data_IF_494634466125
#
_entry.id   IF_494634466125
#
_cell.length_a   1.000
_cell.length_b   1.000
_cell.length_c   1.000
_cell.angle_alpha   90.00
_cell.angle_beta   90.00
_cell.angle_gamma   90.00
#
_symmetry.space_group_name_H-M   'P 1'
#
loop_
_entity.id
_entity.type
_entity.pdbx_description
1 polymer ?
#
# COMPACT_ATOMS: atom_id res chain seq x y z
N UNK A 1 -14.97 11.81 -3.94
CA UNK A 1 -16.00 10.68 -3.68
C UNK A 1 -16.24 10.10 -2.07
N UNK A 2 -16.60 9.38 -0.94
CA UNK A 2 -16.91 9.67 0.33
C UNK A 2 -15.91 8.18 0.45
N UNK A 3 -15.16 8.60 1.66
CA UNK A 3 -13.87 8.01 2.31
C UNK A 3 -14.50 7.06 2.02
N UNK A 4 -15.73 5.88 2.41
CA UNK A 4 -15.78 4.81 2.29
C UNK A 4 -16.36 4.00 0.52
N UNK A 5 -16.51 4.55 -0.38
CA UNK A 5 -16.60 4.03 -1.57
C UNK A 5 -14.55 4.35 -2.32
N UNK A 6 -13.48 5.15 -1.61
CA UNK A 6 -12.58 4.67 -1.89
C UNK A 6 -12.05 3.76 -1.60
N UNK A 7 -12.21 3.18 -0.54
CA UNK A 7 -11.72 2.38 0.30
C UNK A 7 -11.74 0.96 0.19
N UNK A 8 -13.20 0.65 -0.81
CA UNK A 8 -14.35 -0.31 -0.61
C UNK A 8 -13.41 -0.98 -2.43
N UNK A 9 -13.26 0.37 -3.17
CA UNK A 9 -12.55 0.70 -4.39
C UNK A 9 -11.01 0.00 -4.39
N UNK A 10 -10.17 0.42 -3.36
CA UNK A 10 -9.04 0.50 -3.44
C UNK A 10 -9.08 -1.40 -2.66
N UNK A 11 -9.85 -1.88 -1.68
CA UNK A 11 -9.68 -2.92 -1.62
C UNK A 11 -9.80 -4.03 -2.82
N UNK A 12 -11.19 -4.00 -3.53
CA UNK A 12 -11.34 -4.77 -4.93
C UNK A 12 -10.50 -4.52 -5.98
N UNK A 13 -9.43 -3.43 -5.66
CA UNK A 13 -8.45 -3.20 -6.43
C UNK A 13 -6.88 -4.37 -5.89
N UNK A 14 -6.63 -4.09 -5.28
CA UNK A 14 -5.65 -5.27 -3.98
C UNK A 14 -6.31 -6.44 -4.47
N UNK A 15 -7.55 -7.08 -4.16
CA UNK A 15 -8.24 -8.73 -4.18
C UNK A 15 -7.84 -8.91 -5.69
N UNK A 16 -8.64 -8.19 -6.87
CA UNK A 16 -8.04 -8.69 -7.90
C UNK A 16 -6.55 -8.43 -8.51
N UNK A 17 -5.80 -8.40 -8.06
CA UNK A 17 -4.43 -8.13 -7.90
C UNK A 17 -3.96 -9.42 -7.32
N UNK A 18 -4.25 -9.65 -5.86
CA UNK A 18 -4.08 -10.93 -5.92
C UNK A 18 -4.73 -12.06 -6.03
N UNK A 19 -5.35 -12.28 -6.76
CA UNK A 19 -6.48 -13.05 -7.54
C UNK A 19 -5.58 -13.77 -8.71
N UNK A 20 -5.26 -12.33 -9.43
CA UNK A 20 -4.31 -12.89 -10.58
C UNK A 20 -2.77 -13.45 -11.01
N UNK A 21 -2.06 -12.54 -9.41
CA UNK A 21 -0.76 -12.81 -9.03
C UNK A 21 -0.46 -14.62 -9.66
N UNK A 22 0.83 -14.71 -10.07
CA UNK A 22 1.10 -15.88 -10.21
C UNK A 22 1.26 -16.77 -8.82
N UNK A 23 1.42 -18.17 -8.61
CA UNK A 23 1.42 -18.38 -7.29
C UNK A 23 2.87 -19.74 -7.61
N UNK A 24 3.26 -19.80 -8.43
CA UNK A 24 4.25 -21.15 -8.79
C UNK A 24 5.07 -21.34 -8.44
N UNK A 25 6.09 -20.23 -7.79
CA UNK A 25 7.23 -20.38 -7.03
C UNK A 25 7.11 -20.58 -5.51
N UNK A 26 7.77 -20.42 -4.46
CA UNK A 26 8.04 -20.75 -3.30
C UNK A 26 7.66 -19.23 -3.26
N UNK A 27 8.53 -18.27 -3.79
CA UNK A 27 8.51 -17.11 -3.40
C UNK A 27 7.28 -16.20 -3.74
N UNK A 28 6.79 -16.62 -4.70
CA UNK A 28 4.90 -15.84 -5.20
C UNK A 28 3.96 -16.25 -3.83
N UNK A 29 4.54 -17.87 -3.21
CA UNK A 29 3.41 -17.97 -2.11
C UNK A 29 3.97 -16.92 -0.80
N UNK A 30 5.36 -16.85 -0.45
CA UNK A 30 5.74 -16.53 0.19
C UNK A 30 5.14 -14.84 0.50
N UNK A 31 4.99 -13.98 -1.01
CA UNK A 31 5.20 -13.24 -0.83
C UNK A 31 3.52 -12.59 -0.80
N UNK A 32 2.30 -13.98 -1.36
CA UNK A 32 0.85 -13.19 -0.55
C UNK A 32 0.93 -13.47 0.39
N UNK A 33 1.48 -14.71 0.99
CA UNK A 33 1.00 -14.66 2.58
C UNK A 33 1.10 -13.75 3.53
N UNK A 34 2.42 -13.04 3.47
CA UNK A 34 3.24 -11.75 4.03
C UNK A 34 2.35 -10.39 3.45
N UNK A 35 1.92 -10.40 2.49
CA UNK A 35 0.86 -9.14 2.15
C UNK A 35 -0.28 -9.74 2.58
N UNK A 36 -0.80 -10.68 2.70
CA UNK A 36 -1.93 -10.92 3.62
C UNK A 36 -1.73 -11.14 5.49
N UNK A 37 -1.07 -11.42 5.62
CA UNK A 37 -0.73 -11.25 6.99
C UNK A 37 -0.52 -9.22 7.87
N UNK A 38 0.24 -8.87 6.26
CA UNK A 38 0.21 -7.38 6.80
C UNK A 38 -1.18 -6.58 6.58
N UNK A 39 -2.03 -6.88 5.70
CA UNK A 39 -3.30 -6.51 4.93
C UNK A 39 -4.15 -5.59 6.37
N UNK A 40 -3.93 -4.46 6.15
CA UNK A 40 -4.57 -3.36 6.75
C UNK A 40 -5.99 -3.41 6.48
N UNK A 41 -6.83 -2.84 7.57
CA UNK A 41 -8.09 -2.63 7.06
C UNK A 41 -7.92 -1.03 6.23
N UNK A 42 -8.38 -0.76 5.25
CA UNK A 42 -8.40 0.60 4.06
C UNK A 42 -9.13 1.68 5.24
N UNK A 43 -8.18 2.56 5.68
CA UNK A 43 -8.60 3.41 6.16
C UNK A 43 -7.57 5.13 5.95
N UNK A 44 -8.28 6.03 5.52
CA UNK A 44 -7.53 7.31 5.06
C UNK A 44 -6.22 7.64 5.62
N UNK A 45 -5.31 7.96 5.70
CA UNK A 45 -3.79 8.44 6.07
C UNK A 45 -3.40 9.25 5.86
N UNK A 46 -2.90 10.20 6.38
CA UNK A 46 -2.01 11.54 6.20
C UNK A 46 -0.31 10.61 5.67
N UNK A 47 -0.36 11.16 4.49
CA UNK A 47 1.17 10.71 3.90
C UNK A 47 2.14 12.03 3.94
N UNK A 48 3.52 11.93 3.82
CA UNK A 48 4.51 13.07 4.10
C UNK A 48 4.94 12.60 2.81
N UNK A 49 5.19 13.80 2.05
CA UNK A 49 5.88 14.13 0.88
C UNK A 49 7.30 14.52 0.57
N UNK A 50 8.40 13.85 0.17
CA UNK A 50 9.65 14.91 0.58
C UNK A 50 9.48 16.60 0.14
N UNK A 51 9.82 17.31 0.81
CA UNK A 51 9.64 18.84 0.33
C UNK A 51 8.66 19.53 1.76
N UNK A 52 7.94 18.62 2.26
CA UNK A 52 7.22 19.08 3.46
C UNK A 52 6.23 19.48 3.14
N UNK A 53 5.26 18.52 2.05
CA UNK A 53 4.31 18.82 1.55
C UNK A 53 3.53 17.49 2.24
N UNK A 54 1.96 17.29 2.29
CA UNK A 54 1.02 16.34 2.78
C UNK A 54 0.17 15.84 1.90
N UNK A 55 -0.29 14.32 1.61
CA UNK A 55 -1.25 13.73 0.98
C UNK A 55 -2.17 13.08 2.02
N UNK A 56 -3.11 13.26 1.25
CA UNK A 56 -4.42 12.12 1.74
C UNK A 56 -4.12 10.71 1.10
N UNK A 57 -4.15 9.59 1.49
CA UNK A 57 -3.87 8.39 0.84
C UNK A 57 -4.73 6.94 1.48
N UNK A 58 -4.61 5.91 1.16
CA UNK A 58 -5.50 5.05 1.82
C UNK A 58 -4.33 4.21 2.11
N UNK A 59 -4.19 3.65 3.60
CA UNK A 59 -3.49 2.81 4.33
C UNK A 59 -4.05 1.55 3.49
N UNK A 60 -2.70 0.74 2.96
CA UNK A 60 -3.15 -0.69 2.70
C UNK A 60 -2.22 -2.09 3.53
N UNK A 61 -0.74 -1.75 4.16
CA UNK A 61 -0.59 -2.47 4.99
C UNK A 61 -0.12 -1.96 6.04
N UNK A 62 -0.34 -2.58 6.95
CA UNK A 62 0.12 -1.79 8.59
C UNK A 62 1.80 -2.09 8.60
N UNK A 63 2.06 -0.93 9.11
CA UNK A 63 3.36 -0.67 9.37
C UNK A 63 4.21 -1.94 9.91
N UNK A 64 5.18 -2.47 9.48
CA UNK A 64 5.82 -3.55 10.17
C UNK A 64 7.24 -2.90 11.04
N UNK A 65 6.87 -1.41 10.67
CA UNK A 65 8.25 -0.97 11.70
C UNK A 65 9.30 -0.38 11.11
N UNK A 66 8.91 -0.90 10.04
CA UNK A 66 10.21 0.35 8.66
C UNK A 66 9.40 0.67 7.28
N UNK A 67 8.44 -0.06 6.92
CA UNK A 67 7.67 -0.01 6.02
C UNK A 67 5.84 -0.17 5.70
N UNK A 68 5.20 0.92 5.07
CA UNK A 68 3.99 0.79 5.41
C UNK A 68 3.62 0.99 3.63
N UNK A 69 2.66 0.06 3.32
CA UNK A 69 2.11 0.54 1.52
C UNK A 69 0.61 1.61 1.88
N UNK A 70 0.84 2.80 1.42
CA UNK A 70 -0.60 3.14 1.08
C UNK A 70 -0.86 3.56 -0.49
N UNK A 71 -2.18 3.55 -0.69
CA UNK A 71 -2.70 3.67 -1.99
C UNK A 71 -3.05 5.14 -2.18
N UNK A 72 -2.29 6.18 -3.41
CA UNK A 72 -2.47 7.39 -3.65
C UNK A 72 -3.42 7.97 -4.23
N UNK A 73 -4.62 8.39 -4.45
CA UNK A 73 -5.87 8.77 -4.99
C UNK A 73 -5.29 9.89 -6.20
N UNK A 74 -4.43 10.69 -5.63
CA UNK A 74 -4.52 11.52 -6.66
C UNK A 74 -3.21 11.63 -8.21
N UNK A 75 -2.27 10.05 -7.87
CA UNK A 75 -1.71 9.05 -9.08
C UNK A 75 -2.35 8.52 -9.38
N UNK A 76 -3.19 7.75 -8.79
CA UNK A 76 -4.23 6.10 -8.82
C UNK A 76 -3.44 4.98 -8.52
N UNK A 77 -1.61 5.28 -8.23
CA UNK A 77 -0.71 4.03 -7.69
C UNK A 77 -0.40 4.04 -6.50
N UNK A 78 0.21 2.88 -6.11
CA UNK A 78 0.49 2.12 -4.74
C UNK A 78 1.82 2.89 -4.63
N UNK A 79 2.00 3.25 -3.03
CA UNK A 79 3.15 3.87 -2.62
C UNK A 79 3.94 3.31 -1.64
N UNK A 80 5.12 2.64 -1.72
CA UNK A 80 5.74 2.38 -1.06
C UNK A 80 6.11 3.41 0.15
N UNK A 81 5.76 3.53 1.34
CA UNK A 81 6.01 4.43 2.02
C UNK A 81 6.96 3.87 3.28
N UNK A 82 8.06 4.63 4.04
CA UNK A 82 8.91 4.15 5.13
C UNK A 82 7.91 5.14 6.19
N UNK A 83 8.30 4.59 7.50
CA UNK A 83 7.68 4.99 8.79
C UNK A 83 8.27 6.13 9.41
N UNK A 84 7.98 6.85 10.04
CA UNK A 84 8.48 7.66 11.16
C UNK A 84 7.52 8.63 12.21
N UNK A 85 8.39 9.19 12.79
CA UNK A 85 7.41 9.87 13.95
C UNK A 85 6.20 10.85 13.90
N UNK A 86 6.28 11.13 12.17
CA UNK A 86 5.48 12.57 11.99
C UNK A 86 4.49 11.88 10.62
N UNK A 87 4.50 10.06 10.88
CA UNK A 87 4.25 9.16 9.85
C UNK A 87 4.74 8.67 8.75
N UNK A 88 3.87 8.06 7.69
CA UNK A 88 4.34 7.47 6.63
C UNK A 88 4.83 8.25 6.19
N UNK A 89 6.08 7.92 5.29
CA UNK A 89 6.55 8.76 3.90
C UNK A 89 7.10 8.67 2.81
N UNK A 90 6.38 9.08 1.62
CA UNK A 90 6.43 8.34 0.59
C UNK A 90 8.00 8.69 0.08
N UNK A 91 8.77 7.74 -0.71
CA UNK A 91 9.98 7.67 -0.92
C UNK A 91 9.98 7.65 -2.52
N UNK A 92 9.11 7.44 -3.33
CA UNK A 92 9.02 7.42 -4.62
C UNK A 92 9.14 6.03 -5.45
N UNK A 93 8.84 5.39 -4.75
CA UNK A 93 8.59 3.82 -4.91
C UNK A 93 7.05 3.42 -5.50
N UNK A 94 6.95 3.48 -6.81
CA UNK A 94 5.55 3.54 -6.87
C UNK A 94 5.15 2.22 -7.87
N UNK A 95 4.03 1.51 -7.86
CA UNK A 95 3.39 0.93 -9.10
C UNK A 95 1.97 0.16 -8.25
N UNK A 96 2.08 -1.43 -8.59
CA UNK A 96 0.49 -1.96 -8.31
C UNK A 96 1.24 -2.10 -6.87
N UNK A 97 -0.13 -3.25 -5.87
CA UNK A 97 0.34 -3.35 -4.63
C UNK A 97 1.52 -4.14 -3.86
N UNK A 98 1.45 -5.17 -4.93
CA UNK A 98 2.60 -6.26 -5.04
C UNK A 98 3.86 -5.96 -5.32
N UNK A 99 3.78 -5.64 -6.36
CA UNK A 99 5.40 -4.75 -6.53
C UNK A 99 6.04 -4.04 -5.91
N UNK A 100 5.38 -2.77 -5.59
CA UNK A 100 5.84 -1.66 -4.17
C UNK A 100 5.59 -2.59 -2.80
N UNK A 101 5.62 -3.51 -2.49
CA UNK A 101 5.69 -4.47 -1.18
C UNK A 101 6.43 -5.28 -1.66
N UNK A 102 7.20 -6.07 -2.76
CA UNK A 102 8.13 -6.76 -3.13
C UNK A 102 9.24 -6.17 -3.20
N UNK A 103 9.47 -4.50 -3.08
CA UNK A 103 10.89 -3.85 -3.45
C UNK A 103 11.60 -3.91 -2.42
N UNK A 104 11.17 -4.58 -1.39
CA UNK A 104 12.41 -4.78 -0.21
C UNK A 104 12.53 -6.14 0.60
#
# INVERSE_FOLDING_TARGET
MAAGALAAEVTARIDAELATHPCQTRADRMLLEDFSRQRARPRSVTVNIPGGATRTGVLVTRSNGAYTLVYMPEIELFSLCVDSIFGPVDIGVHGTALACFASV
#
